data_IF_470650890669
#
_entry.id   IF_470650890669
#
_cell.length_a   1.000
_cell.length_b   1.000
_cell.length_c   1.000
_cell.angle_alpha   90.00
_cell.angle_beta   90.00
_cell.angle_gamma   90.00
#
_symmetry.space_group_name_H-M   'P 1'
#
loop_
_entity.id
_entity.type
_entity.pdbx_description
1 polymer ?
#
# COMPACT_ATOMS: atom_id res chain seq x y z
N UNK A 1 48.18 -57.63 3.29
CA UNK A 1 48.46 -57.14 2.08
C UNK A 1 46.94 -57.28 1.28
N UNK A 2 46.14 -57.68 1.03
CA UNK A 2 44.44 -57.89 0.84
C UNK A 2 44.15 -56.76 1.65
N UNK A 3 44.02 -56.66 2.82
CA UNK A 3 43.25 -56.11 4.17
C UNK A 3 43.78 -54.57 3.68
N UNK A 4 44.92 -54.17 3.59
CA UNK A 4 45.68 -53.02 3.51
C UNK A 4 44.88 -52.29 2.58
N UNK A 5 44.93 -52.68 1.07
CA UNK A 5 44.67 -52.27 -0.51
C UNK A 5 42.35 -51.92 -0.07
N UNK A 6 42.18 -53.11 1.01
CA UNK A 6 40.62 -52.64 1.08
C UNK A 6 40.49 -51.12 1.97
N UNK A 7 41.27 -51.00 3.24
CA UNK A 7 41.44 -49.92 4.06
C UNK A 7 42.05 -48.66 2.88
N UNK A 8 43.03 -48.69 2.12
CA UNK A 8 43.56 -47.71 1.07
C UNK A 8 42.00 -47.13 0.43
N UNK A 9 40.92 -48.37 -0.36
CA UNK A 9 40.30 -48.46 -1.03
C UNK A 9 38.93 -47.50 -0.27
N UNK A 10 38.96 -47.79 0.97
CA UNK A 10 37.85 -47.31 1.49
C UNK A 10 37.99 -45.35 2.18
N UNK A 11 39.59 -45.10 2.20
CA UNK A 11 39.75 -44.35 2.19
C UNK A 11 39.61 -43.20 1.67
N UNK A 12 39.57 -43.42 0.43
CA UNK A 12 39.44 -42.57 -0.79
C UNK A 12 38.08 -42.76 -1.49
N UNK A 13 37.08 -42.98 -0.81
CA UNK A 13 35.67 -43.19 -1.03
C UNK A 13 35.14 -41.71 -0.27
N UNK A 14 35.60 -40.94 0.66
CA UNK A 14 35.40 -40.12 1.58
C UNK A 14 35.33 -38.78 0.92
N UNK A 15 36.20 -38.59 -0.24
CA UNK A 15 36.32 -37.28 -1.13
C UNK A 15 35.54 -36.92 -1.89
N UNK A 16 34.27 -37.31 -1.95
CA UNK A 16 33.21 -36.44 -3.31
C UNK A 16 32.42 -35.76 -2.91
N UNK A 17 33.20 -34.47 -2.20
CA UNK A 17 32.97 -33.28 -1.76
C UNK A 17 32.19 -32.33 -2.96
N UNK A 18 31.12 -31.98 -3.04
CA UNK A 18 29.95 -31.78 -4.10
C UNK A 18 31.14 -30.52 -4.93
N UNK A 19 31.18 -30.46 -5.95
CA UNK A 19 32.07 -29.14 -6.90
C UNK A 19 30.99 -28.61 -7.71
N UNK A 20 30.61 -27.51 -7.40
CA UNK A 20 29.41 -26.63 -7.90
C UNK A 20 30.51 -26.74 -9.62
N UNK A 21 29.87 -26.41 -10.60
CA UNK A 21 30.48 -26.25 -11.89
C UNK A 21 29.49 -25.60 -12.61
N UNK A 22 29.62 -24.32 -12.60
CA UNK A 22 29.10 -23.09 -13.38
C UNK A 22 29.53 -22.49 -14.88
N UNK A 23 29.21 -23.04 -15.86
CA UNK A 23 29.91 -22.80 -17.47
C UNK A 23 28.88 -22.03 -18.73
N UNK A 24 29.37 -21.60 -19.18
CA UNK A 24 28.96 -20.55 -20.08
C UNK A 24 29.43 -20.30 -21.19
N UNK A 25 28.91 -19.46 -22.21
CA UNK A 25 29.01 -18.73 -23.60
C UNK A 25 28.60 -17.26 -23.65
N UNK A 26 29.55 -16.15 -23.94
CA UNK A 26 29.41 -14.85 -24.42
C UNK A 26 29.88 -15.15 -25.92
N UNK A 27 29.02 -13.83 -26.94
CA UNK A 27 29.89 -13.39 -27.43
C UNK A 27 31.22 -13.16 -27.57
N UNK A 28 32.23 -13.51 -28.57
CA UNK A 28 33.19 -13.02 -28.59
C UNK A 28 34.00 -12.04 -28.44
N UNK A 29 33.01 -10.70 -28.55
CA UNK A 29 33.28 -9.10 -28.90
C UNK A 29 34.12 -9.25 -27.22
N UNK A 30 33.32 -10.42 -26.21
CA UNK A 30 33.96 -9.76 -24.51
C UNK A 30 34.55 -10.61 -24.29
N UNK A 31 35.76 -11.27 -25.20
CA UNK A 31 36.94 -12.02 -25.12
C UNK A 31 37.68 -11.48 -23.83
N UNK A 32 38.26 -11.51 -22.85
CA UNK A 32 39.10 -10.74 -21.76
C UNK A 32 38.26 -10.07 -21.08
N UNK A 33 36.74 -9.70 -21.06
CA UNK A 33 36.18 -9.32 -20.27
C UNK A 33 35.92 -9.71 -19.12
N UNK A 34 35.82 -9.41 -17.16
CA UNK A 34 35.64 -9.53 -16.27
C UNK A 34 34.24 -10.38 -16.20
N UNK A 35 34.35 -11.44 -15.56
CA UNK A 35 33.15 -12.38 -15.36
C UNK A 35 33.15 -12.66 -14.13
N UNK A 36 32.10 -12.09 -13.05
CA UNK A 36 32.10 -12.11 -11.66
C UNK A 36 30.87 -13.46 -11.12
N UNK A 37 31.06 -14.22 -10.05
CA UNK A 37 29.44 -14.99 -9.80
C UNK A 37 29.50 -14.10 -8.23
N UNK A 38 28.74 -13.96 -7.69
CA UNK A 38 28.27 -13.47 -6.90
C UNK A 38 27.22 -14.07 -5.78
N UNK A 39 26.91 -13.97 -5.29
CA UNK A 39 25.80 -14.84 -3.97
C UNK A 39 25.00 -13.11 -3.56
N UNK A 40 23.41 -13.41 -3.96
CA UNK A 40 22.29 -12.31 -3.54
C UNK A 40 21.85 -13.02 -1.71
N UNK A 41 22.13 -12.55 -1.00
CA UNK A 41 21.78 -12.35 0.47
C UNK A 41 20.37 -11.68 0.50
N UNK A 42 20.67 -10.34 0.20
CA UNK A 42 19.81 -9.42 0.51
C UNK A 42 19.07 -8.93 -0.92
N UNK A 43 17.78 -9.94 -0.84
CA UNK A 43 17.16 -9.45 -1.93
C UNK A 43 16.39 -8.01 -2.76
N UNK A 44 16.72 -7.53 -1.83
CA UNK A 44 16.29 -5.95 -2.06
C UNK A 44 17.80 -5.24 -2.79
N UNK A 45 18.73 -5.93 -2.81
CA UNK A 45 20.01 -5.45 -3.94
C UNK A 45 20.16 -6.68 -4.94
N UNK A 46 19.36 -7.45 -5.25
CA UNK A 46 19.18 -8.25 -6.69
C UNK A 46 19.25 -7.05 -7.82
N UNK A 47 19.00 -6.28 -7.45
CA UNK A 47 19.04 -5.23 -8.95
C UNK A 47 21.03 -4.68 -9.69
N UNK A 48 21.67 -5.03 -8.20
CA UNK A 48 22.64 -4.22 -8.49
C UNK A 48 23.77 -5.43 -7.99
N UNK A 49 25.60 -5.32 -8.57
CA UNK A 49 26.15 -6.05 -8.23
C UNK A 49 26.66 -5.17 -7.24
N UNK A 50 27.01 -6.12 -6.05
CA UNK A 50 27.68 -5.22 -5.10
C UNK A 50 29.37 -6.17 -4.26
N UNK A 51 30.36 -5.24 -4.26
CA UNK A 51 31.82 -6.19 -4.21
C UNK A 51 31.68 -7.20 -3.31
N UNK A 52 31.04 -7.47 -1.73
CA UNK A 52 30.61 -7.59 -1.07
C UNK A 52 30.31 -9.09 -1.19
N UNK A 53 29.00 -9.06 -2.37
CA UNK A 53 28.96 -10.13 -2.66
C UNK A 53 29.80 -10.66 -3.49
N UNK A 54 30.61 -10.78 -4.21
CA UNK A 54 31.22 -11.43 -5.23
C UNK A 54 31.96 -12.78 -4.35
N UNK A 55 31.53 -13.51 -5.10
CA UNK A 55 32.38 -15.20 -4.51
C UNK A 55 33.47 -15.60 -5.48
N UNK A 56 33.35 -15.29 -6.94
CA UNK A 56 34.32 -15.59 -7.37
C UNK A 56 34.48 -14.74 -8.75
N UNK A 57 35.60 -14.85 -9.58
CA UNK A 57 36.19 -13.55 -10.62
C UNK A 57 36.68 -14.64 -11.78
N UNK A 58 36.50 -14.60 -12.71
CA UNK A 58 37.14 -15.28 -14.33
C UNK A 58 37.06 -14.64 -15.13
N UNK A 59 37.65 -14.76 -16.73
CA UNK A 59 37.96 -13.87 -17.54
C UNK A 59 37.39 -14.83 -18.60
N UNK A 60 36.51 -14.31 -19.59
CA UNK A 60 36.31 -14.67 -20.40
C UNK A 60 37.13 -15.27 -21.91
N UNK A 61 37.03 -16.12 -22.46
CA UNK A 61 38.45 -16.75 -22.89
C UNK A 61 38.05 -16.43 -24.18
N UNK A 62 39.39 -16.44 -25.26
CA UNK A 62 39.12 -15.74 -26.91
C UNK A 62 37.63 -16.29 -27.63
N UNK A 63 37.53 -17.84 -27.23
CA UNK A 63 36.35 -18.14 -27.90
C UNK A 63 35.26 -17.76 -27.14
N UNK A 64 34.81 -16.86 -26.28
CA UNK A 64 34.04 -16.52 -25.47
C UNK A 64 33.18 -17.52 -24.21
N UNK A 65 34.06 -18.61 -24.18
CA UNK A 65 33.28 -18.93 -22.77
C UNK A 65 34.02 -19.03 -21.33
N UNK A 66 33.34 -19.14 -20.71
CA UNK A 66 33.97 -18.92 -19.14
C UNK A 66 33.53 -20.48 -18.14
N UNK A 67 33.66 -20.46 -16.73
CA UNK A 67 33.57 -21.39 -15.72
C UNK A 67 34.51 -21.27 -14.35
N UNK A 68 33.11 -21.22 -13.47
CA UNK A 68 33.51 -21.07 -12.22
C UNK A 68 33.49 -22.57 -11.46
N UNK A 69 34.44 -22.96 -10.84
CA UNK A 69 34.05 -24.08 -10.43
C UNK A 69 34.86 -24.23 -9.04
N UNK A 70 34.52 -25.07 -7.78
CA UNK A 70 34.47 -25.31 -6.69
C UNK A 70 33.83 -25.72 -5.50
N UNK A 71 34.18 -25.43 -4.37
CA UNK A 71 33.02 -26.84 -3.48
C UNK A 71 32.78 -25.12 -2.15
N UNK A 72 33.35 -23.79 -2.46
CA UNK A 72 32.92 -22.82 -1.52
C UNK A 72 31.41 -22.42 -1.27
N UNK A 73 30.53 -22.41 -2.38
CA UNK A 73 28.68 -22.62 -2.50
C UNK A 73 28.28 -23.07 -1.19
N UNK A 74 27.30 -22.68 -0.96
CA UNK A 74 26.23 -23.25 0.15
C UNK A 74 25.70 -24.46 -0.26
N UNK A 75 25.65 -25.39 0.71
CA UNK A 75 24.92 -27.22 0.26
C UNK A 75 23.57 -26.84 0.43
N UNK A 76 22.72 -25.16 0.78
CA UNK A 76 21.38 -25.40 0.54
C UNK A 76 21.27 -24.36 -0.51
N UNK A 77 20.17 -24.71 -1.75
CA UNK A 77 19.80 -23.07 -2.61
C UNK A 77 20.30 -21.83 -2.04
N UNK A 78 20.69 -21.11 -2.79
CA UNK A 78 20.71 -20.18 -2.50
C UNK A 78 20.80 -19.04 -4.04
N UNK A 79 20.48 -18.38 -3.84
CA UNK A 79 20.32 -16.52 -5.40
C UNK A 79 21.80 -16.36 -5.40
N UNK A 80 22.12 -16.66 -6.65
CA UNK A 80 23.52 -16.00 -7.18
C UNK A 80 22.98 -15.45 -8.53
N UNK A 81 24.14 -14.55 -9.04
CA UNK A 81 23.79 -14.20 -9.73
C UNK A 81 25.76 -13.87 -10.72
N UNK A 82 25.15 -13.97 -11.88
CA UNK A 82 26.18 -13.81 -13.00
C UNK A 82 26.44 -12.56 -13.66
N UNK A 83 27.39 -11.96 -13.83
CA UNK A 83 27.68 -10.59 -13.78
C UNK A 83 28.64 -10.43 -15.18
N UNK A 84 28.57 -10.50 -16.52
CA UNK A 84 29.41 -9.97 -16.98
C UNK A 84 29.74 -8.38 -17.17
N UNK A 85 31.16 -8.18 -17.04
CA UNK A 85 31.53 -6.78 -16.84
C UNK A 85 31.92 -6.23 -18.50
N UNK A 86 30.88 -5.00 -19.21
CA UNK A 86 30.40 -4.53 -20.50
C UNK A 86 31.63 -3.24 -20.45
N UNK A 87 32.01 -2.61 -19.26
CA UNK A 87 32.85 -1.57 -19.36
C UNK A 87 34.26 -1.48 -20.02
N UNK A 88 34.51 -0.92 -20.48
CA UNK A 88 35.21 -0.74 -21.57
C UNK A 88 36.57 -0.19 -20.97
N UNK A 89 36.17 0.90 -19.83
CA UNK A 89 37.64 1.76 -19.36
C UNK A 89 37.86 1.25 -18.04
N UNK A 90 39.09 0.48 -18.08
CA UNK A 90 39.57 0.13 -16.42
C UNK A 90 40.23 1.36 -15.80
N UNK A 91 39.07 2.52 -15.81
CA UNK A 91 39.96 3.88 -15.03
C UNK A 91 38.50 4.48 -14.19
N UNK A 92 37.88 3.45 -12.73
CA UNK A 92 37.14 4.18 -12.12
C UNK A 92 36.40 3.59 -11.18
N UNK A 93 36.16 4.48 -10.01
CA UNK A 93 35.15 3.46 -8.92
C UNK A 93 33.91 2.83 -9.66
N UNK A 94 33.27 3.92 -10.27
CA UNK A 94 32.10 3.27 -11.05
C UNK A 94 31.74 2.16 -12.07
N UNK A 95 32.92 1.04 -11.90
CA UNK A 95 33.22 -0.26 -12.34
C UNK A 95 32.54 -1.00 -11.92
N UNK A 96 32.14 -1.34 -10.60
CA UNK A 96 31.35 -2.06 -9.19
C UNK A 96 30.10 -1.78 -9.20
N UNK A 97 29.62 -0.05 -9.76
CA UNK A 97 28.28 0.12 -9.23
C UNK A 97 27.18 -0.56 -10.31
N UNK A 98 27.96 -1.49 -11.41
CA UNK A 98 26.72 -1.69 -12.47
C UNK A 98 26.37 -0.49 -13.05
N UNK A 99 26.36 0.23 -13.03
CA UNK A 99 26.08 1.57 -14.69
C UNK A 99 26.39 1.41 -16.02
N UNK A 100 27.29 0.39 -16.15
CA UNK A 100 27.72 0.28 -17.55
C UNK A 100 26.67 0.04 -18.56
N UNK A 101 26.43 0.38 -19.22
CA UNK A 101 25.07 -0.08 -20.43
C UNK A 101 25.54 -1.13 -20.92
N UNK A 102 26.58 -1.50 -21.11
CA UNK A 102 26.60 -3.02 -21.63
C UNK A 102 26.79 -4.00 -21.11
N UNK A 103 26.24 -4.23 -19.43
CA UNK A 103 27.06 -5.17 -18.39
C UNK A 103 25.87 -5.74 -18.47
N UNK A 104 25.99 -7.03 -18.79
CA UNK A 104 25.09 -8.51 -18.69
C UNK A 104 24.93 -9.19 -17.48
N UNK A 105 24.21 -9.73 -16.73
CA UNK A 105 23.56 -10.29 -15.71
C UNK A 105 22.57 -11.42 -15.42
N UNK A 106 22.74 -12.54 -14.85
CA UNK A 106 21.62 -13.23 -14.60
C UNK A 106 21.52 -13.73 -13.21
N UNK A 107 20.40 -13.85 -13.09
CA UNK A 107 20.10 -14.86 -11.66
C UNK A 107 19.56 -16.11 -11.23
N UNK A 108 19.91 -16.54 -10.83
CA UNK A 108 19.36 -18.19 -10.68
C UNK A 108 19.62 -18.54 -9.54
N UNK A 109 19.00 -19.72 -9.24
CA UNK A 109 19.15 -20.98 -7.94
C UNK A 109 20.00 -21.95 -7.96
N UNK A 110 21.14 -21.92 -7.27
CA UNK A 110 21.64 -22.98 -7.39
C UNK A 110 22.61 -23.62 -5.75
N UNK A 111 23.19 -24.43 -5.52
CA UNK A 111 24.16 -24.81 -4.58
C UNK A 111 25.66 -25.19 -4.72
N UNK A 112 25.78 -25.93 -3.55
CA UNK A 112 27.54 -26.25 -4.48
C UNK A 112 27.83 -27.62 -4.87
N UNK A 113 26.96 -28.05 -4.82
CA UNK A 113 26.70 -29.68 -5.89
C UNK A 113 26.28 -29.96 -7.28
N UNK A 114 25.93 -28.50 -7.82
CA UNK A 114 24.96 -28.35 -9.00
C UNK A 114 25.98 -28.43 -9.74
N UNK A 115 25.90 -28.48 -11.02
CA UNK A 115 26.24 -28.19 -12.44
C UNK A 115 25.26 -27.57 -13.29
N UNK A 116 25.74 -26.04 -13.72
CA UNK A 116 24.96 -25.54 -14.60
C UNK A 116 25.23 -25.03 -15.93
N UNK A 117 24.95 -25.10 -16.83
CA UNK A 117 25.37 -24.63 -18.56
C UNK A 117 24.73 -23.29 -18.99
N UNK A 118 24.87 -22.49 -19.09
CA UNK A 118 24.59 -21.35 -19.51
C UNK A 118 25.01 -21.27 -21.18
N UNK A 119 23.72 -21.05 -22.29
CA UNK A 119 23.47 -21.04 -23.31
C UNK A 119 24.20 -19.48 -24.16
N UNK A 120 24.53 -19.37 -25.22
CA UNK A 120 24.85 -18.37 -25.84
C UNK A 120 24.23 -17.04 -25.56
N UNK A 121 22.75 -17.42 -25.17
CA UNK A 121 21.71 -16.26 -25.32
C UNK A 121 21.76 -16.01 -23.92
N UNK A 122 22.80 -15.70 -23.04
CA UNK A 122 22.81 -15.41 -21.56
C UNK A 122 22.80 -13.66 -21.51
N UNK A 123 23.54 -13.27 -22.78
CA UNK A 123 23.55 -12.06 -23.20
C UNK A 123 21.80 -11.06 -23.43
N UNK A 124 20.70 -12.46 -23.23
CA UNK A 124 19.47 -11.97 -23.59
C UNK A 124 18.54 -12.66 -22.76
N UNK A 125 18.11 -12.74 -21.56
CA UNK A 125 17.70 -13.30 -20.67
C UNK A 125 16.54 -13.94 -20.91
N UNK A 126 15.83 -13.24 -22.14
CA UNK A 126 14.31 -13.73 -22.51
C UNK A 126 14.46 -15.12 -23.36
N UNK A 127 15.83 -15.27 -23.99
CA UNK A 127 15.75 -16.57 -24.48
C UNK A 127 16.73 -17.28 -23.60
N UNK A 128 17.30 -17.13 -22.54
CA UNK A 128 18.09 -17.91 -21.81
C UNK A 128 17.65 -19.02 -21.22
N UNK A 129 17.79 -20.08 -21.56
CA UNK A 129 17.61 -21.37 -20.90
C UNK A 129 18.61 -22.02 -20.07
N UNK A 130 18.86 -22.24 -18.95
CA UNK A 130 19.90 -23.16 -18.19
C UNK A 130 19.80 -24.18 -17.81
N UNK A 131 21.01 -25.26 -18.78
CA UNK A 131 20.59 -26.62 -18.49
C UNK A 131 21.20 -26.88 -16.95
N UNK A 132 20.52 -27.47 -16.22
CA UNK A 132 21.18 -27.80 -15.15
C UNK A 132 20.69 -28.71 -14.41
N UNK A 133 21.27 -29.31 -13.10
CA UNK A 133 21.18 -30.47 -12.56
C UNK A 133 20.32 -30.11 -11.37
N UNK A 134 19.78 -29.03 -10.94
CA UNK A 134 19.35 -28.53 -10.30
C UNK A 134 17.91 -27.96 -11.21
N UNK A 135 16.44 -28.50 -10.98
CA UNK A 135 15.35 -27.86 -11.49
C UNK A 135 15.07 -26.57 -10.93
N UNK A 136 15.56 -25.84 -10.15
CA UNK A 136 15.31 -24.81 -9.30
C UNK A 136 15.59 -23.65 -10.39
N UNK A 137 17.51 -24.02 -10.92
CA UNK A 137 18.08 -22.99 -11.14
C UNK A 137 17.08 -22.06 -12.24
N UNK A 138 16.47 -22.65 -13.14
CA UNK A 138 15.89 -21.47 -14.34
C UNK A 138 14.54 -21.16 -13.61
N UNK A 139 14.37 -20.99 -12.28
CA UNK A 139 13.02 -20.26 -11.89
C UNK A 139 12.76 -18.74 -12.13
N UNK A 140 13.19 -17.72 -11.86
CA UNK A 140 13.87 -16.74 -11.88
C UNK A 140 13.63 -16.31 -12.96
N UNK A 141 14.19 -16.88 -13.94
CA UNK A 141 14.36 -16.54 -15.33
C UNK A 141 12.73 -16.57 -16.00
N UNK A 142 11.65 -17.28 -15.36
CA UNK A 142 10.44 -18.06 -15.53
C UNK A 142 10.05 -16.72 -15.16
N UNK A 143 9.91 -16.49 -14.14
CA UNK A 143 9.56 -15.43 -12.98
C UNK A 143 9.70 -13.78 -13.95
N UNK A 144 10.64 -13.82 -14.87
CA UNK A 144 10.74 -12.83 -15.33
C UNK A 144 10.49 -12.74 -16.31
N UNK A 145 10.34 -13.48 -17.63
CA UNK A 145 9.31 -14.26 -18.46
C UNK A 145 7.94 -13.43 -18.05
N UNK A 146 7.26 -14.20 -17.29
CA UNK A 146 5.67 -13.73 -16.69
C UNK A 146 5.50 -12.11 -16.46
N UNK A 147 6.89 -11.57 -15.66
CA UNK A 147 6.74 -9.97 -15.31
C UNK A 147 6.95 -9.08 -17.11
N UNK A 148 7.10 -9.63 -17.88
CA UNK A 148 7.38 -9.02 -19.49
C UNK A 148 5.99 -9.29 -19.98
N UNK A 149 5.29 -9.69 -19.36
CA UNK A 149 3.57 -9.92 -20.23
C UNK A 149 2.98 -8.66 -19.55
N UNK A 150 3.21 -8.20 -17.70
CA UNK A 150 2.52 -7.40 -17.35
C UNK A 150 2.39 -6.15 -18.27
N UNK A 151 3.05 -5.67 -18.44
CA UNK A 151 2.91 -4.10 -19.01
C UNK A 151 1.74 -4.21 -20.27
N UNK A 152 2.12 -5.16 -20.94
CA UNK A 152 0.46 -5.08 -22.32
C UNK A 152 -0.83 -5.28 -21.68
N UNK A 153 -0.79 -5.93 -20.65
CA UNK A 153 -2.32 -6.28 -19.51
C UNK A 153 -2.50 -4.69 -19.18
N UNK A 154 -1.82 -3.85 -19.22
CA UNK A 154 -1.73 -2.43 -18.53
C UNK A 154 -1.99 -1.22 -19.63
N UNK A 155 -2.01 -1.55 -21.02
CA UNK A 155 -1.50 -0.93 -21.94
C UNK A 155 -3.14 -0.25 -22.52
N UNK A 156 -3.67 -1.39 -22.92
CA UNK A 156 -4.19 -1.15 -23.68
C UNK A 156 -5.94 -0.83 -22.60
N UNK A 157 -6.00 -0.60 -21.35
CA UNK A 157 -6.96 -0.23 -20.46
C UNK A 157 -6.84 0.50 -19.47
N UNK A 158 -6.55 2.27 -19.75
CA UNK A 158 -5.98 3.19 -18.84
C UNK A 158 -7.06 3.57 -17.70
N UNK A 159 -8.38 2.89 -17.05
CA UNK A 159 -8.99 3.06 -16.36
C UNK A 159 -9.09 2.35 -15.46
N UNK A 160 -8.74 2.98 -13.95
CA UNK A 160 -8.48 1.90 -12.70
C UNK A 160 -9.46 0.90 -11.97
N UNK A 161 -10.84 1.10 -12.24
CA UNK A 161 -10.96 -0.28 -12.81
C UNK A 161 -10.58 -1.66 -13.13
N UNK A 162 -9.66 -1.39 -14.55
CA UNK A 162 -8.97 -2.45 -15.35
C UNK A 162 -7.93 -2.66 -14.62
N UNK A 163 -7.14 -1.51 -14.41
CA UNK A 163 -5.90 -1.78 -13.28
C UNK A 163 -5.98 -2.28 -12.20
N UNK A 164 -6.85 -2.33 -11.33
CA UNK A 164 -7.02 -3.63 -10.52
C UNK A 164 -7.53 -4.39 -10.72
N UNK A 165 -8.34 -4.59 -11.48
CA UNK A 165 -8.78 -6.07 -12.24
C UNK A 165 -7.41 -6.64 -12.62
N UNK A 166 -6.33 -6.40 -13.65
CA UNK A 166 -4.94 -6.63 -13.66
C UNK A 166 -4.43 -6.79 -12.97
N UNK A 167 -3.77 -5.88 -11.92
CA UNK A 167 -3.22 -6.13 -10.67
C UNK A 167 -3.65 -7.32 -10.00
N UNK A 168 -5.05 -7.75 -9.36
CA UNK A 168 -5.56 -8.69 -9.10
C UNK A 168 -5.54 -10.27 -9.54
N UNK A 169 -5.25 -9.97 -11.28
CA UNK A 169 -5.25 -11.71 -11.73
C UNK A 169 -3.31 -11.57 -11.81
N UNK A 170 -2.93 -10.64 -11.53
CA UNK A 170 -1.15 -10.81 -11.73
C UNK A 170 -0.70 -11.21 -10.63
N UNK A 171 -1.33 -10.49 -9.44
CA UNK A 171 -0.66 -11.09 -7.62
C UNK A 171 -0.90 -12.74 -7.81
N UNK A 172 -2.52 -13.05 -8.17
CA UNK A 172 -2.70 -14.27 -7.94
C UNK A 172 -1.67 -15.03 -9.01
N UNK A 173 -1.62 -14.73 -10.34
CA UNK A 173 -0.66 -15.54 -11.56
C UNK A 173 0.77 -15.88 -10.59
N UNK A 174 1.19 -14.93 -10.37
CA UNK A 174 2.35 -14.42 -9.79
C UNK A 174 2.69 -15.62 -8.20
N UNK A 175 1.49 -15.45 -7.45
CA UNK A 175 1.36 -16.25 -6.29
C UNK A 175 1.32 -17.47 -6.20
N UNK A 176 0.60 -18.08 -7.64
CA UNK A 176 -0.08 -19.67 -7.79
C UNK A 176 1.76 -20.01 -8.25
N UNK A 177 2.04 -19.45 -9.35
CA UNK A 177 3.62 -20.12 -9.90
C UNK A 177 4.75 -20.11 -8.71
N UNK A 178 4.52 -19.08 -7.38
CA UNK A 178 5.81 -18.95 -6.71
C UNK A 178 5.46 -20.49 -6.02
N UNK A 179 4.44 -20.62 -5.72
CA UNK A 179 4.02 -21.92 -4.67
C UNK A 179 3.59 -23.30 -5.39
N UNK A 180 3.44 -23.80 -6.59
CA UNK A 180 3.23 -24.70 -7.32
C UNK A 180 5.00 -25.23 -7.71
N UNK A 181 6.13 -24.25 -7.65
CA UNK A 181 7.26 -24.23 -7.53
C UNK A 181 7.85 -25.25 -6.47
N UNK A 182 7.67 -24.73 -5.67
CA UNK A 182 8.48 -25.64 -4.24
C UNK A 182 9.33 -25.11 -3.74
N UNK A 183 9.80 -23.80 -4.53
CA UNK A 183 11.18 -23.28 -3.63
C UNK A 183 10.57 -21.71 -3.17
N UNK A 184 11.03 -21.78 -1.86
CA UNK A 184 10.52 -20.31 -1.32
C UNK A 184 11.39 -19.39 -1.61
N UNK A 185 12.56 -19.25 -2.41
CA UNK A 185 13.55 -18.52 -2.87
C UNK A 185 12.69 -17.63 -4.20
N UNK A 186 12.37 -18.27 -4.83
CA UNK A 186 11.75 -18.21 -6.22
C UNK A 186 10.26 -17.11 -5.31
N UNK A 187 9.63 -17.57 -4.44
CA UNK A 187 8.48 -16.70 -4.18
C UNK A 187 8.95 -15.35 -3.19
N UNK A 188 10.39 -15.44 -2.62
CA UNK A 188 10.63 -14.55 -2.45
C UNK A 188 11.48 -13.46 -3.28
N UNK A 189 11.69 -13.67 -4.37
CA UNK A 189 11.76 -13.10 -5.65
C UNK A 189 10.84 -11.98 -6.43
N UNK A 190 9.63 -12.95 -6.21
CA UNK A 190 8.04 -12.82 -6.30
C UNK A 190 7.60 -11.31 -5.50
N UNK A 191 8.19 -11.53 -4.21
CA UNK A 191 7.62 -10.96 -3.57
C UNK A 191 8.97 -9.65 -3.32
N UNK A 192 9.40 -9.49 -3.95
CA UNK A 192 11.09 -8.04 -3.84
C UNK A 192 10.12 -7.26 -4.98
N UNK A 193 9.51 -8.08 -6.38
CA UNK A 193 9.23 -7.33 -7.56
C UNK A 193 7.84 -6.68 -6.45
N UNK A 194 7.03 -7.48 -6.34
CA UNK A 194 5.28 -7.01 -5.93
C UNK A 194 5.68 -5.52 -4.61
N UNK A 195 6.25 -5.69 -3.64
CA UNK A 195 6.82 -5.18 -2.60
C UNK A 195 7.39 -3.88 -2.87
N UNK A 196 7.92 -3.36 -3.87
CA UNK A 196 8.87 -2.87 -4.24
C UNK A 196 8.04 -1.35 -4.27
N UNK A 197 8.66 -0.30 -3.18
CA UNK A 197 7.85 1.24 -3.06
C UNK A 197 7.88 1.84 -4.30
N UNK A 198 8.60 1.43 -5.08
CA UNK A 198 9.31 2.44 -6.49
C UNK A 198 7.87 1.56 -7.55
N UNK A 199 7.39 0.59 -7.19
CA UNK A 199 6.13 0.21 -8.60
C UNK A 199 5.04 0.72 -8.08
N UNK A 200 3.96 0.72 -8.92
CA UNK A 200 2.63 0.92 -9.05
C UNK A 200 1.94 -0.03 -8.29
N UNK A 201 2.47 -1.64 -8.34
CA UNK A 201 2.43 -2.80 -7.56
C UNK A 201 2.47 -2.41 -5.42
N UNK A 202 2.92 -1.72 -5.29
CA UNK A 202 2.90 -1.55 -4.04
C UNK A 202 1.84 -1.03 -3.10
N UNK A 203 0.97 -0.06 -3.88
CA UNK A 203 -0.60 -0.21 -3.42
C UNK A 203 -1.46 -1.24 -3.19
N UNK A 204 -1.51 -1.70 -4.56
CA UNK A 204 -2.18 -3.13 -4.12
C UNK A 204 -1.35 -4.43 -3.00
N UNK A 205 -0.41 -4.03 -2.95
CA UNK A 205 0.33 -5.36 -1.85
C UNK A 205 0.09 -5.20 -0.57
N UNK A 206 0.23 -3.76 -0.38
CA UNK A 206 -0.35 -3.48 1.45
C UNK A 206 -1.63 -3.71 1.06
N UNK A 207 -2.85 -3.66 -0.22
CA UNK A 207 -4.23 -4.06 0.50
C UNK A 207 -4.46 -5.61 0.35
N UNK A 208 -3.57 -6.42 -0.61
CA UNK A 208 -3.74 -7.84 -0.55
C UNK A 208 -2.66 -8.19 0.80
N UNK A 209 -1.46 -7.92 0.81
CA UNK A 209 -0.96 -8.29 2.62
C UNK A 209 -2.65 -8.54 3.38
N UNK A 210 -3.10 -7.23 3.67
CA UNK A 210 -3.80 -7.71 4.82
C UNK A 210 -5.49 -8.91 5.09
N UNK A 211 -5.64 -9.48 3.55
CA UNK A 211 -6.49 -10.05 3.14
C UNK A 211 -6.16 -11.62 2.29
N UNK A 212 -4.37 -11.64 2.50
CA UNK A 212 -3.91 -12.98 2.10
C UNK A 212 -2.87 -13.90 2.45
N UNK A 213 -3.08 -14.75 3.32
CA UNK A 213 -2.62 -15.59 4.20
C UNK A 213 -1.05 -16.08 2.95
N UNK A 214 -0.81 -16.30 1.99
CA UNK A 214 0.30 -16.25 1.40
C UNK A 214 1.70 -15.66 1.96
N UNK A 215 1.24 -15.16 2.52
CA UNK A 215 2.39 -13.97 2.92
C UNK A 215 3.16 -14.60 3.95
N UNK A 216 2.23 -14.95 5.18
CA UNK A 216 2.61 -16.03 6.21
C UNK A 216 2.85 -17.01 5.86
N UNK A 217 2.03 -17.65 5.06
CA UNK A 217 2.54 -18.95 4.14
C UNK A 217 3.89 -19.19 3.85
N UNK A 218 4.17 -18.24 3.08
CA UNK A 218 5.76 -17.77 2.44
C UNK A 218 6.59 -17.51 3.77
N UNK A 219 5.85 -16.78 5.15
CA UNK A 219 7.09 -16.79 5.81
C UNK A 219 7.49 -18.04 6.80
N UNK A 220 6.36 -18.87 7.08
CA UNK A 220 6.92 -20.36 7.43
C UNK A 220 7.69 -21.05 6.29
N UNK A 221 7.44 -21.48 5.14
CA UNK A 221 8.09 -22.10 4.28
C UNK A 221 9.73 -21.50 4.07
N UNK A 222 9.86 -19.91 4.26
CA UNK A 222 11.23 -19.48 4.41
C UNK A 222 11.87 -19.79 6.11
N UNK A 223 11.09 -19.79 6.72
CA UNK A 223 11.57 -20.69 8.44
C UNK A 223 11.74 -21.75 8.46
N UNK A 224 10.77 -22.64 7.43
CA UNK A 224 11.29 -23.90 7.77
C UNK A 224 12.39 -24.36 6.62
N UNK A 225 12.48 -23.59 5.67
CA UNK A 225 13.69 -24.09 4.59
C UNK A 225 15.13 -23.48 5.18
N UNK A 226 14.50 -22.49 4.99
CA UNK A 226 16.21 -21.68 5.68
C UNK A 226 16.08 -20.96 6.68
N UNK A 227 16.12 -21.46 7.52
CA UNK A 227 15.88 -20.85 9.37
C UNK A 227 17.14 -19.83 9.79
N UNK A 228 18.05 -19.83 9.31
CA UNK A 228 18.88 -18.70 9.81
C UNK A 228 19.56 -17.83 9.03
N UNK A 229 19.11 -17.70 8.08
CA UNK A 229 19.63 -17.08 6.55
C UNK A 229 18.78 -15.69 6.75
N UNK A 230 19.92 -14.15 6.43
CA UNK A 230 19.65 -13.04 6.78
C UNK A 230 18.35 -12.53 5.98
N UNK A 231 18.07 -13.01 4.62
CA UNK A 231 16.90 -12.57 3.68
C UNK A 231 15.60 -13.45 4.74
N UNK A 232 15.52 -14.66 5.17
CA UNK A 232 14.50 -14.97 5.91
C UNK A 232 14.55 -13.94 7.46
N UNK A 233 14.96 -13.64 7.99
CA UNK A 233 14.83 -12.45 8.90
C UNK A 233 14.72 -10.95 8.58
N UNK A 234 15.26 -10.83 7.32
CA UNK A 234 14.87 -9.45 6.76
C UNK A 234 13.14 -9.57 5.99
N UNK A 235 12.36 -10.73 5.80
CA UNK A 235 11.53 -11.04 4.83
C UNK A 235 10.82 -10.69 6.23
N UNK A 236 10.88 -11.21 7.26
CA UNK A 236 10.03 -11.30 8.57
C UNK A 236 9.46 -10.06 9.21
N UNK A 237 10.42 -9.64 9.30
CA UNK A 237 10.50 -7.94 10.06
C UNK A 237 9.94 -7.41 8.50
N UNK A 238 9.98 -7.21 7.48
CA UNK A 238 9.43 -6.41 6.89
C UNK A 238 8.12 -6.53 6.61
N UNK A 239 7.40 -8.08 6.51
CA UNK A 239 6.48 -8.20 6.52
C UNK A 239 5.57 -8.01 7.87
N UNK A 240 5.75 -8.10 9.04
CA UNK A 240 5.52 -7.23 10.24
C UNK A 240 4.76 -5.46 9.87
N UNK A 241 6.24 -4.62 9.57
CA UNK A 241 6.19 -4.06 9.43
C UNK A 241 5.46 -3.10 8.37
N UNK A 242 5.65 -3.73 7.35
CA UNK A 242 4.35 -3.80 6.17
C UNK A 242 2.49 -3.94 6.51
N UNK A 243 2.51 -4.75 7.34
CA UNK A 243 1.66 -5.11 7.92
C UNK A 243 0.74 -3.93 8.78
N UNK A 244 1.87 -3.72 10.08
CA UNK A 244 1.17 -2.32 10.91
C UNK A 244 0.91 -1.03 9.70
N UNK A 245 1.72 -1.21 8.74
CA UNK A 245 1.54 0.27 7.69
C UNK A 245 0.45 -0.05 7.11
N UNK A 246 -0.10 -0.98 6.31
CA UNK A 246 -1.36 -0.89 5.88
C UNK A 246 -2.37 -1.19 6.74
N UNK A 247 -2.47 -1.53 8.21
CA UNK A 247 -3.54 -1.12 8.78
C UNK A 247 -3.59 0.24 9.43
N UNK A 248 -2.45 0.94 8.95
CA UNK A 248 -2.98 2.67 9.35
C UNK A 248 -3.35 3.32 8.32
N UNK A 249 -3.52 2.17 6.66
CA UNK A 249 -3.84 3.04 5.94
C UNK A 249 -5.26 2.51 5.31
N UNK A 250 -5.08 0.97 5.57
CA UNK A 250 -6.93 1.05 5.66
C UNK A 250 -7.37 2.03 6.81
N UNK A 251 -7.98 3.16 6.67
CA UNK A 251 -8.75 3.54 7.57
C UNK A 251 -10.15 2.69 7.29
N UNK A 252 -10.31 1.94 7.94
CA UNK A 252 -11.55 1.28 8.01
C UNK A 252 -12.34 2.51 8.56
N UNK A 253 -13.58 3.14 7.43
CA UNK A 253 -14.16 4.42 7.90
C UNK A 253 -14.71 3.79 9.53
N UNK A 254 -13.99 4.32 10.46
CA UNK A 254 -14.72 3.65 11.58
C UNK A 254 -16.17 3.77 11.97
N UNK A 255 -17.15 2.87 12.97
CA UNK A 255 -18.38 2.99 12.74
C UNK A 255 -18.44 4.31 14.38
N UNK A 256 -16.71 4.75 14.63
CA UNK A 256 -16.93 5.81 15.31
C UNK A 256 -17.05 7.03 14.72
N UNK A 257 -16.58 6.78 13.35
CA UNK A 257 -16.90 8.35 12.51
C UNK A 257 -18.34 8.38 12.16
N UNK A 258 -19.11 7.04 11.63
CA UNK A 258 -20.60 7.41 11.72
C UNK A 258 -21.21 7.95 12.56
N UNK A 259 -21.43 7.39 14.19
CA UNK A 259 -21.37 7.63 15.86
C UNK A 259 -21.36 9.14 15.73
N UNK A 260 -20.26 9.80 15.66
CA UNK A 260 -19.96 10.91 16.25
C UNK A 260 -20.28 12.12 14.86
N UNK A 261 -20.59 11.63 13.61
CA UNK A 261 -21.72 12.31 12.73
C UNK A 261 -22.77 12.64 13.13
N UNK A 262 -23.40 11.78 13.52
CA UNK A 262 -24.62 11.30 14.01
C UNK A 262 -24.67 12.36 15.39
N UNK A 263 -24.21 12.16 16.51
CA UNK A 263 -24.27 13.02 17.21
C UNK A 263 -23.90 14.12 17.40
N UNK A 264 -23.25 15.35 16.19
CA UNK A 264 -22.73 16.53 15.96
C UNK A 264 -23.85 16.76 15.19
N UNK A 265 -24.77 16.00 14.13
CA UNK A 265 -26.20 16.40 13.51
C UNK A 265 -26.90 16.75 14.55
N UNK A 266 -27.49 15.76 15.94
CA UNK A 266 -28.55 15.74 16.63
C UNK A 266 -27.71 17.30 17.47
N UNK A 267 -27.21 17.20 17.73
CA UNK A 267 -26.53 18.78 18.70
C UNK A 267 -26.77 19.84 18.01
N UNK A 268 -26.60 19.58 16.22
CA UNK A 268 -26.76 20.73 15.42
C UNK A 268 -28.47 20.97 15.75
N UNK A 269 -29.68 19.94 15.54
CA UNK A 269 -30.48 19.89 15.40
C UNK A 269 -31.13 20.79 16.63
N UNK A 270 -30.71 20.28 17.47
CA UNK A 270 -30.89 20.48 19.15
C UNK A 270 -30.90 22.15 19.03
N UNK A 271 -29.40 22.78 18.75
CA UNK A 271 -29.03 23.88 18.44
C UNK A 271 -29.84 25.53 17.72
N UNK A 272 -30.28 24.17 16.49
CA UNK A 272 -31.41 25.24 15.75
C UNK A 272 -33.10 25.88 16.26
N UNK A 273 -33.59 24.24 16.77
CA UNK A 273 -34.76 23.79 17.51
C UNK A 273 -34.55 25.36 18.82
N UNK A 274 -33.26 24.93 19.49
CA UNK A 274 -33.37 26.08 20.91
C UNK A 274 -33.23 27.25 20.41
N UNK A 275 -32.41 28.22 19.22
CA UNK A 275 -32.30 29.62 18.52
C UNK A 275 -34.00 29.46 18.01
N UNK A 276 -34.53 29.00 17.41
CA UNK A 276 -35.74 29.22 17.18
C UNK A 276 -36.87 29.35 18.05
N UNK A 277 -36.68 28.85 19.20
CA UNK A 277 -37.70 28.61 20.13
C UNK A 277 -37.36 29.72 20.64
N UNK A 278 -36.49 29.76 21.40
CA UNK A 278 -35.87 31.44 21.63
C UNK A 278 -36.43 32.67 20.85
N UNK A 279 -36.42 32.70 19.90
CA UNK A 279 -37.11 33.57 18.85
C UNK A 279 -38.62 34.04 19.20
N UNK A 280 -39.22 32.94 19.53
CA UNK A 280 -40.54 32.76 19.50
C UNK A 280 -41.04 33.97 20.74
N UNK A 281 -40.52 33.56 21.89
CA UNK A 281 -40.76 34.06 23.49
C UNK A 281 -40.54 35.53 23.47
N UNK A 282 -39.90 36.34 22.70
CA UNK A 282 -38.91 37.40 22.59
C UNK A 282 -40.03 38.77 22.05
N UNK A 283 -41.11 38.19 21.07
CA UNK A 283 -42.05 38.91 20.10
C UNK A 283 -43.04 39.56 21.44
N UNK A 284 -43.61 39.21 21.77
CA UNK A 284 -44.84 39.26 22.95
C UNK A 284 -44.37 40.47 23.74
N UNK A 285 -42.94 40.08 24.48
CA UNK A 285 -42.93 41.12 25.79
C UNK A 285 -42.25 42.21 24.83
N UNK A 286 -41.29 42.45 23.96
CA UNK A 286 -40.88 43.55 23.33
C UNK A 286 -42.07 44.44 22.99
N UNK A 287 -43.43 44.08 22.41
CA UNK A 287 -44.56 44.70 21.99
C UNK A 287 -45.06 45.64 23.46
N UNK A 288 -44.86 44.90 24.49
CA UNK A 288 -45.67 45.37 25.64
C UNK A 288 -44.79 47.06 25.89
N UNK A 289 -43.36 46.31 25.69
CA UNK A 289 -41.98 47.42 26.61
C UNK A 289 -42.77 48.34 25.44
N UNK A 290 -42.96 48.88 24.41
CA UNK A 290 -43.33 49.93 23.41
C UNK A 290 -44.55 50.80 24.25
N UNK A 291 -45.26 49.92 24.84
CA UNK A 291 -46.89 50.68 25.14
C UNK A 291 -46.84 51.07 26.71
N UNK A 292 -47.44 52.65 27.14
CA UNK A 292 -46.81 52.78 28.24
C UNK A 292 -48.08 52.24 29.59
N UNK A 293 -47.74 52.16 30.47
CA UNK A 293 -48.47 51.51 31.26
C UNK A 293 -49.98 51.91 30.93
N UNK A 294 -50.81 52.84 30.95
CA UNK A 294 -51.84 53.12 30.38
C UNK A 294 -52.46 52.31 29.21
N UNK A 295 -51.84 52.42 28.53
CA UNK A 295 -52.27 51.34 26.59
C UNK A 295 -51.78 50.09 27.25
N UNK A 296 -50.97 49.26 28.42
CA UNK A 296 -50.70 48.05 28.49
C UNK A 296 -51.97 47.41 28.93
N UNK A 297 -52.88 48.49 30.15
CA UNK A 297 -53.90 48.33 31.04
C UNK A 297 -55.38 48.17 29.86
N UNK A 298 -55.09 49.07 28.63
CA UNK A 298 -56.39 49.28 27.55
C UNK A 298 -55.86 48.08 26.54
N UNK A 299 -55.11 47.35 26.39
CA UNK A 299 -54.64 46.40 25.54
C UNK A 299 -55.04 44.89 26.38
N UNK A 300 -54.98 45.03 27.76
CA UNK A 300 -55.79 43.95 28.67
C UNK A 300 -57.02 43.80 28.47
N UNK A 301 -57.86 45.10 28.37
CA UNK A 301 -59.36 45.02 28.52
C UNK A 301 -60.21 44.70 27.64
N UNK A 302 -59.12 45.34 26.13
CA UNK A 302 -59.31 44.93 24.67
C UNK A 302 -59.42 43.34 24.16
N UNK A 303 -58.76 42.54 25.36
CA UNK A 303 -58.64 41.29 24.98
C UNK A 303 -59.14 40.23 25.98
N UNK A 304 -60.01 41.21 27.05
CA UNK A 304 -61.16 40.46 27.45
C UNK A 304 -62.59 41.11 27.27
N UNK A 305 -62.38 41.22 25.47
CA UNK A 305 -63.31 41.42 24.59
C UNK A 305 -64.86 42.55 25.55
N UNK A 306 -64.17 43.63 26.64
CA UNK A 306 -64.83 45.19 27.01
C UNK A 306 -65.00 45.98 25.50
N UNK A 307 -66.31 46.55 25.31
CA UNK A 307 -66.35 47.31 24.69
C UNK A 307 -65.75 48.77 24.91
N UNK A 308 -65.72 49.60 23.70
CA UNK A 308 -65.07 50.93 24.08
C UNK A 308 -66.04 51.57 25.78
N UNK A 309 -67.04 51.55 25.67
CA UNK A 309 -67.83 51.72 26.71
C UNK A 309 -67.80 51.45 28.04
N UNK A 310 -67.28 50.40 28.01
CA UNK A 310 -67.04 49.56 29.27
C UNK A 310 -65.80 49.88 29.78
N UNK A 311 -64.47 49.60 28.76
CA UNK A 311 -63.13 50.30 29.33
C UNK A 311 -63.58 51.92 29.43
N UNK A 312 -64.14 52.90 29.14
CA UNK A 312 -64.10 53.91 29.34
C UNK A 312 -65.21 54.24 30.75
N UNK A 313 -65.86 52.92 31.22
CA UNK A 313 -65.97 53.27 32.55
C UNK A 313 -65.03 53.19 33.80
N UNK A 314 -64.31 52.03 33.08
CA UNK A 314 -64.14 50.81 34.29
C UNK A 314 -62.11 51.94 34.25
N UNK A 315 -62.04 52.48 33.60
CA UNK A 315 -60.89 53.55 33.53
C UNK A 315 -61.37 55.52 34.29
N UNK A 316 -62.23 55.44 34.10
CA UNK A 316 -63.08 56.52 34.33
C UNK A 316 -63.15 57.90 33.41
N UNK A 317 -62.52 57.27 32.56
CA UNK A 317 -62.89 58.29 31.33
C UNK A 317 -63.66 58.48 30.30
N UNK A 318 -63.42 59.33 29.39
CA UNK A 318 -64.44 59.40 28.26
C UNK A 318 -64.49 58.30 27.04
N UNK A 319 -65.64 58.22 26.60
CA UNK A 319 -65.57 56.73 25.54
C UNK A 319 -64.74 57.40 24.11
N UNK A 320 -64.50 58.99 24.27
CA UNK A 320 -63.80 59.87 23.45
C UNK A 320 -62.57 59.72 23.41
N UNK A 321 -62.16 59.37 24.84
CA UNK A 321 -60.83 59.27 25.03
C UNK A 321 -59.99 58.08 24.86
N UNK A 322 -60.82 57.07 25.13
CA UNK A 322 -61.00 55.75 24.95
C UNK A 322 -60.31 54.99 23.64
N UNK A 323 -61.56 55.85 22.67
CA UNK A 323 -61.34 55.74 21.11
C UNK A 323 -59.96 56.22 20.46
N UNK A 324 -59.53 57.61 21.03
CA UNK A 324 -58.37 58.16 20.70
C UNK A 324 -56.85 57.16 21.32
N UNK A 325 -57.09 56.72 22.16
CA UNK A 325 -55.78 55.57 22.75
C UNK A 325 -55.86 54.60 21.83
N UNK A 326 -57.36 53.91 21.92
CA UNK A 326 -57.38 52.84 20.59
C UNK A 326 -56.72 53.41 19.01
N UNK A 327 -56.60 54.05 18.78
CA UNK A 327 -56.41 54.60 17.95
C UNK A 327 -54.66 54.64 17.87
N UNK A 328 -54.27 55.90 18.48
CA UNK A 328 -52.90 55.78 19.27
C UNK A 328 -52.23 54.22 19.06
N UNK A 329 -53.29 53.74 20.18
CA UNK A 329 -52.42 51.84 19.72
C UNK A 329 -51.82 51.29 18.90
N UNK A 330 -53.14 51.28 17.93
CA UNK A 330 -53.40 50.99 16.64
C UNK A 330 -52.08 50.95 15.84
N UNK A 331 -51.74 52.63 15.71
CA UNK A 331 -50.62 53.09 15.49
C UNK A 331 -49.11 52.79 15.72
N UNK A 332 -49.18 52.43 17.02
CA UNK A 332 -48.02 52.47 17.68
C UNK A 332 -47.43 50.75 17.32
N UNK A 333 -48.76 49.73 17.50
CA UNK A 333 -48.71 48.28 17.18
C UNK A 333 -48.41 48.06 15.33
N UNK A 334 -48.70 48.85 14.90
CA UNK A 334 -48.70 48.35 13.04
C UNK A 334 -50.21 48.06 12.97
N UNK A 335 -50.84 47.97 13.23
CA UNK A 335 -52.46 46.98 13.19
C UNK A 335 -53.57 47.93 12.79
N UNK A 336 -54.27 47.26 12.08
CA UNK A 336 -55.85 48.05 11.83
C UNK A 336 -57.12 47.98 12.21
N UNK A 337 -57.11 46.75 13.11
CA UNK A 337 -58.65 46.25 13.94
C UNK A 337 -58.30 45.64 14.97
N UNK A 338 -59.17 45.26 15.53
CA UNK A 338 -59.35 44.64 17.31
C UNK A 338 -59.09 43.25 17.20
N UNK A 339 -59.34 42.58 15.78
CA UNK A 339 -58.97 41.61 16.06
C UNK A 339 -57.49 40.85 15.85
N UNK A 340 -56.83 41.72 14.68
CA UNK A 340 -55.57 41.79 14.54
C UNK A 340 -54.70 42.04 15.63
N UNK A 341 -55.21 42.55 17.13
CA UNK A 341 -55.01 42.98 18.40
C UNK A 341 -54.82 41.87 18.87
N UNK A 342 -56.01 41.26 19.28
CA UNK A 342 -56.42 39.99 19.49
C UNK A 342 -55.50 38.50 19.05
N UNK A 343 -55.25 38.50 17.91
CA UNK A 343 -54.29 37.65 16.90
C UNK A 343 -53.09 37.86 17.61
N UNK A 344 -52.46 38.94 17.78
CA UNK A 344 -51.26 39.64 18.31
C UNK A 344 -50.49 39.21 19.67
N UNK A 345 -51.69 39.24 20.49
CA UNK A 345 -51.50 38.95 21.86
C UNK A 345 -52.28 37.86 22.29
N UNK A 346 -52.71 36.94 21.60
CA UNK A 346 -53.03 34.94 21.99
C UNK A 346 -51.98 34.15 21.82
N UNK A 347 -50.75 35.01 20.56
CA UNK A 347 -50.12 33.90 20.66
C UNK A 347 -49.27 33.51 22.12
#
# INVERSE_FOLDING_TARGET
MRFLVLILLFINSYALFGQHHFSGKVSQENAGNAIYLSLVEDYRKSSRVYLDQIVQKTEVDSLGYFSFEGNNLSEQNRIYRIHLDGCSDNTGSNHFLGQCNNSKNVLFIANNTDTLEFPTSFENQSLCTINSTNPKSGLLLEIEGLKEHMPYDFADYPSEANKKLNLDKWFKTLHNFGEETNEPLAELYIYDFLSDKRNETFKFYLQDLTNNEYYENLSERLITTYPETEFTQQYVAEITTDKELASFNSSKSSKWNRTIIALLAVSLLGNVLFFFGKRKKNSVSHLLEKLTPQEQKIVGLILENKTNKEIANELFVSVSTIKTHINNLYKKLDITSRDEMSVLFKK
#
